data_IF_452410080808
#
_entry.id   IF_452410080808
#
_cell.length_a   1.000
_cell.length_b   1.000
_cell.length_c   1.000
_cell.angle_alpha   90.00
_cell.angle_beta   90.00
_cell.angle_gamma   90.00
#
_symmetry.space_group_name_H-M   'P 1'
#
loop_
_entity.id
_entity.type
_entity.pdbx_description
1 polymer ?
#
# COMPACT_ATOMS: atom_id res chain seq x y z
N UNK A 1 4.12 11.96 -0.34
CA UNK A 1 5.68 11.44 0.52
C UNK A 1 6.82 12.40 0.97
N UNK A 2 7.32 13.20 -0.23
CA UNK A 2 8.54 13.94 0.25
C UNK A 2 8.32 15.37 0.85
N UNK A 3 7.21 16.19 0.51
CA UNK A 3 6.87 17.00 1.05
C UNK A 3 5.89 17.18 2.46
N UNK A 4 5.58 15.91 3.19
CA UNK A 4 4.69 15.79 4.20
C UNK A 4 5.47 16.52 5.40
N UNK A 5 4.65 17.37 5.84
CA UNK A 5 5.15 17.92 7.11
C UNK A 5 4.99 16.65 8.63
N UNK A 6 4.71 16.13 8.49
CA UNK A 6 4.20 14.95 9.60
C UNK A 6 4.53 13.41 9.05
N UNK A 7 5.11 12.87 9.67
CA UNK A 7 5.43 11.63 9.97
C UNK A 7 4.49 10.53 8.98
N UNK A 8 3.00 11.02 10.04
CA UNK A 8 1.88 10.36 9.27
C UNK A 8 1.11 10.99 8.06
N UNK A 9 1.64 12.11 7.50
CA UNK A 9 0.97 12.47 6.11
C UNK A 9 1.73 11.50 5.27
N UNK A 10 2.86 11.68 5.49
CA UNK A 10 3.97 10.42 4.58
C UNK A 10 3.95 8.94 4.96
N UNK A 11 3.27 8.35 5.53
CA UNK A 11 2.90 7.35 5.51
C UNK A 11 1.13 7.06 4.99
N UNK A 12 0.67 7.89 5.39
CA UNK A 12 -0.64 7.93 4.24
C UNK A 12 -0.73 8.46 2.58
N UNK A 13 0.64 9.00 2.22
CA UNK A 13 1.14 8.92 0.83
C UNK A 13 1.86 7.76 0.14
N UNK A 14 2.64 6.95 0.84
CA UNK A 14 3.12 5.99 0.83
C UNK A 14 1.53 4.54 0.63
N UNK A 15 0.75 5.15 1.47
CA UNK A 15 -0.07 3.47 1.34
C UNK A 15 -1.04 4.19 0.21
N UNK A 16 -1.61 5.66 -0.16
CA UNK A 16 -1.88 6.32 -1.33
C UNK A 16 -1.10 5.38 -2.97
N UNK A 17 0.38 5.82 -2.81
CA UNK A 17 0.97 5.06 -3.93
C UNK A 17 0.65 2.93 -3.69
N UNK A 18 1.19 2.53 -2.71
CA UNK A 18 0.50 0.82 -2.39
C UNK A 18 -0.99 1.06 -3.76
N UNK A 19 -2.03 1.77 -3.56
CA UNK A 19 -3.19 1.52 -3.82
C UNK A 19 -3.25 1.73 -5.40
N UNK A 20 -2.39 2.74 -6.02
CA UNK A 20 -2.36 2.99 -7.27
C UNK A 20 -1.45 2.02 -8.07
N UNK A 21 -0.39 1.35 -7.57
CA UNK A 21 0.10 0.29 -7.68
C UNK A 21 -0.64 -1.63 -7.83
N UNK A 22 -1.31 -1.70 -6.58
CA UNK A 22 -2.62 -2.11 -6.57
C UNK A 22 -3.60 -2.27 -7.63
N UNK A 23 -3.88 -0.73 -7.97
CA UNK A 23 -5.12 -0.93 -9.14
C UNK A 23 -4.36 -0.73 -10.44
N UNK A 24 -3.30 -1.09 -10.81
CA UNK A 24 -2.59 -1.24 -12.20
C UNK A 24 -1.98 -2.55 -11.97
N UNK A 25 -1.89 -3.84 -10.98
CA UNK A 25 -1.87 -5.07 -10.96
C UNK A 25 -2.95 -5.78 -11.59
N UNK A 26 -4.34 -4.84 -11.19
CA UNK A 26 -5.64 -5.74 -10.86
C UNK A 26 -6.04 -4.99 -12.69
N UNK A 27 -5.78 -4.05 -12.79
CA UNK A 27 -6.01 -3.47 -14.58
C UNK A 27 -5.77 -4.32 -15.57
N UNK A 28 -4.12 -5.12 -15.22
CA UNK A 28 -3.01 -5.40 -15.86
C UNK A 28 -3.22 -7.19 -16.09
N UNK A 29 -4.20 -7.52 -14.79
CA UNK A 29 -4.76 -8.69 -14.86
C UNK A 29 -6.37 -9.04 -15.85
N UNK A 30 -7.19 -7.88 -15.82
CA UNK A 30 -8.15 -7.61 -16.70
C UNK A 30 -7.61 -7.70 -18.30
N UNK A 31 -6.74 -6.67 -18.67
CA UNK A 31 -6.21 -6.43 -19.45
C UNK A 31 -5.76 -8.02 -20.27
N UNK A 32 -4.83 -8.88 -19.34
CA UNK A 32 -4.45 -10.01 -20.32
C UNK A 32 -4.79 -11.13 -20.12
N UNK A 33 -5.72 -10.98 -18.89
CA UNK A 33 -6.79 -12.47 -18.72
C UNK A 33 -6.19 -13.36 -18.20
N UNK A 34 -4.34 -13.20 -17.25
CA UNK A 34 -3.52 -13.88 -16.99
C UNK A 34 -4.08 -13.43 -15.76
N UNK A 35 -4.26 -15.10 -14.72
CA UNK A 35 -4.56 -14.98 -13.35
C UNK A 35 -3.42 -14.61 -12.76
N UNK A 36 -2.01 -15.14 -12.92
CA UNK A 36 -1.05 -15.17 -12.04
C UNK A 36 -0.68 -13.64 -11.80
N UNK A 37 -1.48 -12.54 -11.90
CA UNK A 37 -1.59 -11.08 -11.96
C UNK A 37 -2.66 -10.75 -10.58
N UNK A 38 -3.48 -11.81 -10.51
CA UNK A 38 -4.24 -11.81 -9.03
C UNK A 38 -3.73 -12.80 -7.91
N UNK A 39 -3.11 -12.96 -7.94
CA UNK A 39 -2.21 -14.03 -7.23
C UNK A 39 -1.48 -12.75 -6.24
N UNK A 40 -0.47 -11.99 -7.24
CA UNK A 40 0.33 -10.91 -6.86
C UNK A 40 -0.09 -9.87 -6.44
N UNK A 41 -1.53 -9.32 -6.80
CA UNK A 41 -2.36 -8.91 -5.94
C UNK A 41 -2.56 -8.81 -4.94
N UNK A 42 -3.11 -10.04 -4.34
CA UNK A 42 -3.45 -10.23 -2.79
C UNK A 42 -2.36 -10.44 -2.02
N UNK A 43 -1.30 -10.90 -2.63
CA UNK A 43 0.10 -10.73 -1.58
C UNK A 43 0.64 -9.87 -1.47
N UNK A 44 0.56 -8.78 -2.66
CA UNK A 44 1.04 -7.18 -2.00
C UNK A 44 -0.33 -6.25 -1.15
N UNK A 45 -1.53 -6.77 -1.67
CA UNK A 45 -2.63 -6.34 -0.72
C UNK A 45 -2.25 -6.48 0.96
N UNK A 46 -2.15 -7.71 1.15
CA UNK A 46 -1.74 -8.35 2.62
C UNK A 46 -0.37 -7.94 2.90
N UNK A 47 0.61 -7.92 2.08
CA UNK A 47 1.81 -7.47 3.11
C UNK A 47 1.66 -5.89 2.98
N UNK A 48 1.52 -4.88 2.15
CA UNK A 48 1.28 -3.55 2.41
C UNK A 48 0.00 -3.30 3.21
N UNK A 49 -0.67 -3.57 3.53
CA UNK A 49 -1.68 -3.46 4.30
C UNK A 49 -0.74 -3.50 5.89
N UNK A 50 -0.32 -4.82 5.46
CA UNK A 50 0.18 -5.12 7.48
C UNK A 50 1.52 -4.45 7.19
N UNK A 51 2.20 -3.96 6.66
CA UNK A 51 3.29 -2.79 6.89
C UNK A 51 2.42 -1.34 6.92
N UNK A 52 1.53 -1.03 6.52
CA UNK A 52 0.76 0.21 6.93
C UNK A 52 -0.13 0.15 8.32
N UNK A 53 0.09 -0.76 8.85
CA UNK A 53 -0.89 -1.36 9.90
C UNK A 53 0.31 -1.08 11.07
N UNK A 54 1.53 -2.08 10.82
CA UNK A 54 2.75 -1.95 11.70
C UNK A 54 3.30 -0.38 12.13
N UNK A 55 3.64 0.08 10.69
CA UNK A 55 3.61 2.07 10.85
C UNK A 55 3.22 2.54 11.70
N UNK A 56 1.77 2.76 11.42
CA UNK A 56 0.86 2.77 12.26
C UNK A 56 0.75 2.66 13.95
N UNK A 57 0.89 1.60 14.06
CA UNK A 57 1.17 1.02 15.42
C UNK A 57 2.35 1.55 15.91
N UNK A 58 3.30 1.51 15.56
CA UNK A 58 4.58 2.56 15.63
C UNK A 58 4.55 3.69 15.99
N UNK A 59 3.85 4.73 15.58
CA UNK A 59 3.56 5.42 15.36
C UNK A 59 2.72 5.97 16.74
N UNK A 60 1.63 5.42 17.12
CA UNK A 60 0.60 5.57 18.07
C UNK A 60 1.29 4.86 19.72
N UNK A 61 3.10 4.02 19.50
CA UNK A 61 3.27 3.68 20.56
C UNK A 61 4.24 4.85 21.13
N UNK A 62 4.77 5.74 19.69
CA UNK A 62 5.51 6.59 20.27
C UNK A 62 4.56 8.02 20.57
N UNK A 63 3.32 8.02 20.91
CA UNK A 63 2.41 8.84 21.65
C UNK A 63 2.11 10.75 20.76
N UNK A 64 2.74 10.24 19.41
CA UNK A 64 2.80 10.86 18.30
C UNK A 64 0.95 10.77 17.71
#
# INVERSE_FOLDING_TARGET
MLRGPSLTDRVVAINGLLLVGMATIAARAVQTGIGAFLNVLVVVALVGFIGTAMVARYIEGRGE
#
